data_IF_748843110094
#
_entry.id   IF_748843110094
#
_cell.length_a   1.000
_cell.length_b   1.000
_cell.length_c   1.000
_cell.angle_alpha   90.00
_cell.angle_beta   90.00
_cell.angle_gamma   90.00
#
_symmetry.space_group_name_H-M   'P 1'
#
loop_
_entity.id
_entity.type
_entity.pdbx_description
1 polymer ?
#
# COMPACT_ATOMS: atom_id res chain seq x y z
N UNK A 1 5.88 46.53 -53.20
CA UNK A 1 6.12 45.33 -52.71
C UNK A 1 5.59 45.00 -50.90
N UNK A 2 4.49 44.18 -50.95
CA UNK A 2 3.53 43.51 -49.88
C UNK A 2 3.68 42.57 -49.28
N UNK A 3 3.95 42.65 -47.79
CA UNK A 3 4.16 41.41 -47.23
C UNK A 3 3.32 40.41 -46.83
N UNK A 4 4.07 39.15 -46.63
CA UNK A 4 2.48 38.03 -46.85
C UNK A 4 2.25 37.62 -45.03
N UNK A 5 0.49 37.51 -45.39
CA UNK A 5 -0.18 37.24 -44.11
C UNK A 5 0.25 36.75 -42.71
N UNK A 6 0.50 36.85 -41.43
CA UNK A 6 0.85 36.41 -40.57
C UNK A 6 -0.52 35.63 -39.84
N UNK A 7 -1.44 35.56 -40.36
CA UNK A 7 -2.65 35.24 -39.96
C UNK A 7 -3.40 33.91 -39.72
N UNK A 8 -2.45 32.75 -41.07
CA UNK A 8 -2.62 31.63 -41.15
C UNK A 8 -2.54 30.41 -40.16
N UNK A 9 -1.11 31.21 -40.09
CA UNK A 9 0.04 30.18 -39.04
C UNK A 9 -0.41 29.96 -37.75
N UNK A 10 -1.49 31.25 -37.29
CA UNK A 10 -1.70 31.13 -35.92
C UNK A 10 -3.05 30.10 -35.42
N UNK A 11 -4.09 30.31 -36.66
CA UNK A 11 -4.90 28.75 -36.81
C UNK A 11 -4.93 27.64 -36.63
N UNK A 12 -3.68 27.23 -37.40
CA UNK A 12 -2.87 25.98 -37.40
C UNK A 12 -2.64 25.51 -36.15
N UNK A 13 -1.89 26.63 -35.45
CA UNK A 13 -1.26 26.29 -34.10
C UNK A 13 -2.09 26.44 -33.25
N UNK A 14 -3.18 27.14 -32.60
CA UNK A 14 -4.42 27.29 -32.06
C UNK A 14 -5.19 25.72 -32.37
N UNK A 15 -5.57 25.04 -33.27
CA UNK A 15 -5.91 23.90 -33.91
C UNK A 15 -5.16 22.76 -33.46
N UNK A 16 -4.29 22.67 -33.39
CA UNK A 16 -2.89 22.00 -32.87
C UNK A 16 -2.37 21.74 -31.57
N UNK A 17 -2.38 22.57 -30.77
CA UNK A 17 -2.61 22.64 -29.33
C UNK A 17 -3.59 22.13 -28.71
N UNK A 18 -5.22 22.43 -29.35
CA UNK A 18 -6.68 21.54 -29.00
C UNK A 18 -6.70 20.43 -28.98
N UNK A 19 -5.60 20.15 -29.79
CA UNK A 19 -5.38 18.62 -30.21
C UNK A 19 -4.78 18.15 -29.10
N UNK A 20 -3.71 18.61 -28.72
CA UNK A 20 -2.92 17.81 -28.18
C UNK A 20 -3.43 18.40 -26.84
N UNK A 21 -4.15 19.18 -26.46
CA UNK A 21 -4.54 19.51 -25.12
C UNK A 21 -5.64 17.76 -25.03
N UNK A 22 -6.47 17.63 -26.22
CA UNK A 22 -7.57 16.91 -26.01
C UNK A 22 -6.65 15.29 -25.93
N UNK A 23 -5.84 15.14 -26.57
CA UNK A 23 -4.87 14.00 -26.64
C UNK A 23 -4.54 13.63 -25.10
N UNK A 24 -3.85 14.75 -24.79
CA UNK A 24 -3.08 14.65 -22.91
C UNK A 24 -4.83 14.57 -22.19
N UNK A 25 -5.58 15.13 -22.19
CA UNK A 25 -6.68 14.67 -21.23
C UNK A 25 -7.50 13.35 -21.23
N UNK A 26 -7.30 12.77 -22.94
CA UNK A 26 -7.54 11.19 -23.17
C UNK A 26 -6.77 10.48 -22.42
N UNK A 27 -5.64 10.99 -22.10
CA UNK A 27 -4.25 9.89 -21.73
C UNK A 27 -4.45 10.24 -20.16
N UNK A 28 -4.71 11.42 -19.84
CA UNK A 28 -5.12 11.29 -17.87
C UNK A 28 -6.35 10.74 -17.94
N UNK A 29 -7.05 11.01 -18.48
CA UNK A 29 -8.41 9.93 -18.08
C UNK A 29 -8.35 8.56 -18.32
N UNK A 30 -7.59 7.93 -19.80
CA UNK A 30 -7.15 7.03 -19.43
C UNK A 30 -6.27 6.27 -18.54
N UNK A 31 -5.26 6.96 -18.23
CA UNK A 31 -4.25 6.60 -16.93
C UNK A 31 -5.42 6.75 -15.80
N UNK A 32 -6.46 7.13 -15.38
CA UNK A 32 -7.28 7.26 -14.56
C UNK A 32 -8.26 6.73 -14.15
N UNK A 33 -8.73 5.63 -15.67
CA UNK A 33 -9.34 4.67 -16.22
C UNK A 33 -8.65 3.60 -16.01
N UNK A 34 -7.63 3.60 -16.88
CA UNK A 34 -7.14 2.35 -16.34
C UNK A 34 -6.23 1.58 -15.04
N UNK A 35 -7.29 1.63 -13.90
CA UNK A 35 -7.64 0.98 -12.63
C UNK A 35 -6.88 -0.32 -12.87
N UNK A 36 -6.47 -0.44 -14.06
CA UNK A 36 -5.78 -2.17 -14.08
C UNK A 36 -4.38 -2.49 -14.78
N UNK A 37 -3.71 -0.64 -14.15
CA UNK A 37 -2.14 -0.78 -14.69
C UNK A 37 -1.30 -0.79 -13.36
N UNK A 38 -2.15 -0.48 -11.85
CA UNK A 38 -1.68 -0.99 -11.16
C UNK A 38 -1.55 -2.04 -10.33
N UNK A 39 -2.70 -3.19 -11.15
CA UNK A 39 -3.18 -4.39 -10.26
C UNK A 39 -1.60 -5.80 -11.03
N UNK A 40 -1.43 -6.13 -9.75
CA UNK A 40 -0.29 -6.70 -9.01
C UNK A 40 1.09 -6.01 -8.97
N UNK A 41 1.26 -4.98 -9.00
CA UNK A 41 2.60 -4.12 -8.07
C UNK A 41 1.97 -4.79 -6.88
N UNK A 42 2.72 -5.45 -5.92
CA UNK A 42 2.89 -5.30 -4.61
C UNK A 42 3.98 -4.69 -3.95
N UNK A 43 4.20 -4.14 -2.14
CA UNK A 43 4.94 -3.97 -1.60
C UNK A 43 5.96 -5.28 -0.82
N UNK A 44 6.61 -5.19 -0.90
CA UNK A 44 7.50 -6.64 -0.31
C UNK A 44 7.99 -6.46 1.23
N UNK A 45 7.45 -6.55 2.71
CA UNK A 45 7.83 -6.36 3.68
C UNK A 45 8.33 -6.98 4.45
N UNK A 46 8.79 -7.25 5.48
CA UNK A 46 9.24 -8.37 6.75
C UNK A 46 8.07 -7.58 7.99
N UNK A 47 6.79 -8.49 7.89
CA UNK A 47 5.95 -8.09 9.38
C UNK A 47 6.12 -9.57 10.23
N UNK A 48 6.80 -8.94 11.37
CA UNK A 48 7.55 -10.12 12.65
C UNK A 48 8.80 -10.67 11.96
N UNK A 49 8.57 -12.05 11.61
CA UNK A 49 9.60 -12.77 10.59
C UNK A 49 8.82 -13.39 9.38
N UNK A 50 7.72 -13.32 8.80
CA UNK A 50 6.99 -13.12 8.37
C UNK A 50 7.26 -11.97 6.84
N UNK A 51 7.68 -13.05 5.48
CA UNK A 51 7.44 -12.14 4.10
C UNK A 51 6.32 -11.94 3.72
N UNK A 52 5.54 -11.29 3.64
CA UNK A 52 4.52 -10.73 2.83
C UNK A 52 4.55 -9.13 1.76
N UNK A 53 3.58 -9.43 1.30
CA UNK A 53 3.54 -8.85 -0.08
C UNK A 53 1.72 -8.10 0.18
N UNK A 54 1.62 -6.89 -0.26
CA UNK A 54 0.86 -6.02 -0.09
C UNK A 54 0.49 -5.01 -0.80
N UNK A 55 -0.96 -5.20 -1.38
CA UNK A 55 -1.14 -4.49 -2.80
C UNK A 55 -1.21 -2.82 -2.34
N UNK A 56 -0.50 -2.24 -3.37
CA UNK A 56 0.34 -0.97 -3.21
C UNK A 56 -1.22 0.00 -3.33
N UNK A 57 -2.54 -0.49 -3.59
CA UNK A 57 -3.72 0.45 -4.15
C UNK A 57 -4.06 0.03 -2.46
N UNK A 58 -3.56 -0.53 -1.48
CA UNK A 58 -4.14 -0.32 0.05
C UNK A 58 -3.26 -0.09 0.76
N UNK A 59 -1.92 0.37 0.22
CA UNK A 59 -0.49 1.11 1.17
C UNK A 59 -0.98 2.27 1.22
N UNK A 60 -0.84 3.30 2.10
CA UNK A 60 -0.49 4.77 2.06
C UNK A 60 0.63 5.03 2.06
N UNK A 61 1.30 5.06 3.23
CA UNK A 61 2.67 5.62 3.07
C UNK A 61 3.60 4.69 3.68
N UNK A 62 5.13 4.67 3.49
CA UNK A 62 5.67 4.29 4.56
C UNK A 62 6.60 5.18 4.96
N UNK A 63 6.43 5.29 6.37
CA UNK A 63 7.01 5.73 7.20
C UNK A 63 8.18 5.98 8.29
N UNK A 64 9.74 6.35 8.30
CA UNK A 64 10.47 6.03 9.64
C UNK A 64 9.60 5.26 10.70
N UNK A 65 10.46 4.27 11.34
CA UNK A 65 9.62 4.16 12.98
C UNK A 65 9.84 5.42 13.17
N UNK A 66 8.80 5.72 14.42
CA UNK A 66 8.76 6.94 15.42
C UNK A 66 8.22 6.75 16.32
N UNK A 67 8.13 7.33 17.47
CA UNK A 67 7.47 7.53 18.55
C UNK A 67 6.16 6.79 18.60
N UNK A 68 5.57 6.16 19.26
CA UNK A 68 4.37 5.29 19.38
C UNK A 68 4.29 5.31 21.14
N UNK A 69 3.24 5.89 21.15
CA UNK A 69 2.49 6.66 22.55
C UNK A 69 1.72 5.48 22.74
N UNK A 70 1.42 4.98 23.32
CA UNK A 70 1.04 3.06 24.18
C UNK A 70 -0.36 4.18 24.32
N UNK A 71 -1.50 2.76 24.63
CA UNK A 71 -3.23 3.16 24.80
C UNK A 71 -3.18 2.37 25.85
N UNK A 72 -3.46 2.82 27.46
CA UNK A 72 -3.85 1.88 28.08
C UNK A 72 -5.06 1.18 27.87
N UNK A 73 -5.24 -0.37 28.36
CA UNK A 73 -6.53 -1.36 27.96
C UNK A 73 -6.55 -2.12 26.77
N UNK A 74 -5.67 -1.52 25.91
CA UNK A 74 -5.59 -2.45 24.58
C UNK A 74 -5.09 -3.53 24.55
N UNK A 75 -4.86 -4.23 23.82
CA UNK A 75 -4.50 -5.55 23.36
C UNK A 75 -2.85 -5.41 23.27
N UNK A 76 -1.86 -6.30 23.25
CA UNK A 76 -0.71 -6.28 23.03
C UNK A 76 -0.56 -5.99 22.04
N UNK A 77 -1.63 -6.38 21.07
CA UNK A 77 -0.63 -6.45 19.37
C UNK A 77 -1.16 -5.07 19.13
N UNK A 78 -1.43 -4.10 19.77
CA UNK A 78 -2.15 -2.62 19.57
C UNK A 78 -1.20 -2.16 20.41
N UNK A 79 0.22 -1.66 19.64
CA UNK A 79 1.73 -0.97 20.07
C UNK A 79 1.02 0.54 20.74
N UNK A 80 0.15 1.38 19.99
CA UNK A 80 -0.68 2.55 20.50
C UNK A 80 -0.95 3.64 19.22
N UNK A 81 -0.57 4.89 19.24
CA UNK A 81 -0.92 5.22 18.51
C UNK A 81 1.01 6.53 17.69
N UNK A 82 0.53 6.80 16.62
CA UNK A 82 1.25 7.92 15.85
C UNK A 82 1.14 9.11 15.93
N UNK A 83 1.66 9.95 15.28
CA UNK A 83 1.19 10.84 14.73
C UNK A 83 2.28 10.83 13.00
N UNK A 84 1.39 10.50 12.26
CA UNK A 84 1.90 10.04 10.83
C UNK A 84 1.61 11.41 9.99
N UNK A 85 2.40 12.27 9.78
CA UNK A 85 1.99 13.76 8.93
C UNK A 85 1.28 14.67 9.22
N UNK A 86 0.48 14.40 11.07
CA UNK A 86 -0.32 15.17 11.52
C UNK A 86 -1.85 14.80 11.78
N UNK A 87 -1.40 13.34 11.38
CA UNK A 87 -2.80 12.33 11.54
C UNK A 87 -2.38 11.88 12.54
N UNK A 88 -3.08 11.18 13.52
CA UNK A 88 -3.77 9.96 14.44
C UNK A 88 -3.66 8.75 13.85
N UNK A 89 -2.50 8.08 13.95
CA UNK A 89 -2.55 6.92 13.45
C UNK A 89 -2.55 5.31 14.12
N UNK A 90 -3.28 4.50 14.41
CA UNK A 90 -3.30 3.55 15.04
C UNK A 90 -2.02 2.31 14.62
N UNK A 91 -1.25 2.10 15.85
CA UNK A 91 -0.30 1.36 15.63
C UNK A 91 -0.27 -0.10 16.03
N UNK A 92 -0.25 -1.41 14.81
CA UNK A 92 -0.47 -2.80 15.17
C UNK A 92 0.76 -3.55 15.05
N UNK A 93 1.54 -3.94 15.87
CA UNK A 93 1.84 -5.21 15.88
C UNK A 93 1.72 -6.74 15.03
N UNK A 94 1.28 -7.14 13.31
CA UNK A 94 0.68 -7.90 12.91
C UNK A 94 1.46 -9.23 13.29
N UNK A 95 2.56 -9.57 14.25
CA UNK A 95 3.07 -11.09 14.29
C UNK A 95 2.62 -11.07 15.87
N UNK A 96 2.39 -9.85 16.93
CA UNK A 96 1.51 -9.68 18.06
C UNK A 96 -0.23 -10.42 17.94
N UNK A 97 -0.60 -10.06 16.51
CA UNK A 97 -2.10 -10.21 16.48
C UNK A 97 -2.36 -11.39 16.14
N UNK A 98 -1.83 -12.07 15.28
CA UNK A 98 -1.10 -13.41 14.63
C UNK A 98 -0.83 -14.78 15.65
N UNK A 99 -0.79 -13.74 17.07
CA UNK A 99 0.08 -14.53 18.46
C UNK A 99 1.19 -15.18 18.41
N UNK A 100 1.94 -14.68 17.43
CA UNK A 100 3.39 -14.60 17.35
C UNK A 100 4.10 -13.88 18.32
N UNK A 101 5.41 -14.35 18.78
CA UNK A 101 6.08 -13.01 19.53
C UNK A 101 6.61 -12.29 18.43
N UNK A 102 6.43 -11.02 18.93
CA UNK A 102 6.95 -9.47 18.30
C UNK A 102 8.18 -9.47 18.26
N UNK A 103 9.22 -9.44 16.87
CA UNK A 103 11.04 -9.28 17.51
C UNK A 103 11.11 -7.73 17.61
N UNK A 104 11.81 -6.71 18.35
CA UNK A 104 11.97 -5.81 18.83
C UNK A 104 12.60 -5.03 17.74
N UNK A 105 11.55 -3.88 17.32
CA UNK A 105 12.01 -2.81 16.12
C UNK A 105 13.42 -2.47 15.85
N UNK A 106 14.04 -2.86 14.86
CA UNK A 106 15.16 -2.34 14.46
C UNK A 106 15.09 -1.21 14.05
N UNK A 107 16.20 -0.23 13.08
CA UNK A 107 16.80 0.53 12.63
C UNK A 107 15.92 0.71 11.36
N UNK A 108 15.63 -0.50 10.80
CA UNK A 108 15.30 -0.54 9.32
C UNK A 108 13.51 -0.82 9.53
N UNK A 109 12.80 -0.62 10.62
CA UNK A 109 11.65 -0.84 10.83
C UNK A 109 11.17 0.76 10.10
N UNK A 110 10.07 0.30 9.72
CA UNK A 110 8.98 1.64 8.75
C UNK A 110 7.51 1.20 9.91
N UNK A 111 6.87 1.95 9.91
CA UNK A 111 5.32 2.05 9.42
C UNK A 111 4.58 2.12 8.07
N UNK A 112 4.29 1.34 8.02
CA UNK A 112 3.42 0.99 6.40
C UNK A 112 1.90 1.42 6.75
N UNK A 113 1.47 2.32 6.66
CA UNK A 113 0.33 2.99 6.70
C UNK A 113 -0.76 2.30 5.79
N UNK A 114 -2.33 2.59 6.09
CA UNK A 114 -3.58 2.09 5.40
C UNK A 114 -3.33 3.10 4.53
N UNK A 115 -4.42 3.21 3.49
CA UNK A 115 -4.46 3.70 1.85
C UNK A 115 -5.90 4.78 3.03
N UNK A 116 -6.00 5.80 2.65
CA UNK A 116 -7.21 6.59 3.16
C UNK A 116 -7.88 6.19 2.72
N UNK A 117 -8.39 5.25 1.46
CA UNK A 117 -9.81 4.81 1.06
C UNK A 117 -10.12 3.64 1.65
N UNK A 118 -9.36 3.07 2.91
CA UNK A 118 -10.01 1.98 3.61
C UNK A 118 -10.47 2.40 4.88
N UNK A 119 -10.53 3.69 5.22
CA UNK A 119 -11.01 4.33 6.20
C UNK A 119 -11.06 4.13 7.83
N UNK A 120 -9.85 3.15 7.51
CA UNK A 120 -9.16 3.08 9.11
C UNK A 120 -7.73 3.83 9.31
N UNK A 121 -7.39 4.77 9.92
CA UNK A 121 -5.49 5.12 9.99
C UNK A 121 -5.40 4.39 11.03
N UNK A 122 -4.95 3.64 9.88
CA UNK A 122 -3.60 2.68 10.68
C UNK A 122 -2.88 2.15 10.08
N UNK A 123 -1.43 1.43 10.70
CA UNK A 123 -0.23 1.34 10.41
C UNK A 123 0.23 -0.06 10.59
N UNK A 124 1.17 -0.58 9.84
CA UNK A 124 1.40 -2.14 10.58
C UNK A 124 2.72 -1.69 10.76
N UNK A 125 3.48 -1.72 12.01
CA UNK A 125 5.14 -2.02 12.16
C UNK A 125 5.66 -3.10 11.07
N UNK A 126 6.56 -2.76 10.24
CA UNK A 126 7.16 -3.56 9.58
C UNK A 126 8.36 -3.34 9.96
N UNK A 127 9.27 -4.46 10.29
CA UNK A 127 10.68 -4.96 10.77
C UNK A 127 11.37 -4.43 9.43
N UNK A 128 11.18 -4.66 8.50
CA UNK A 128 11.75 -3.95 7.09
C UNK A 128 11.21 -3.71 5.90
N UNK A 129 11.19 -2.84 5.06
CA UNK A 129 10.67 -3.03 3.53
C UNK A 129 11.70 -3.71 2.65
N UNK A 130 11.48 -4.71 2.23
CA UNK A 130 11.93 -5.50 1.30
C UNK A 130 12.50 -4.45 -0.52
N UNK A 131 11.13 -3.82 -0.59
CA UNK A 131 11.25 -3.23 -1.88
C UNK A 131 9.78 -3.50 -2.29
N UNK A 132 9.88 -3.47 -4.18
CA UNK A 132 8.61 -3.68 -4.91
C UNK A 132 8.73 -4.85 -5.55
N UNK A 133 7.47 -5.66 -5.70
CA UNK A 133 7.18 -6.94 -6.46
C UNK A 133 6.23 -7.15 -7.48
N UNK A 134 6.31 -7.31 -8.69
CA UNK A 134 5.07 -8.16 -9.32
C UNK A 134 4.32 -9.17 -9.25
N UNK A 135 3.35 -9.77 -8.87
CA UNK A 135 2.46 -10.53 -8.53
C UNK A 135 2.67 -11.76 -9.66
N UNK A 136 2.87 -11.16 -10.79
CA UNK A 136 3.34 -11.80 -12.04
C UNK A 136 4.40 -13.03 -11.67
N UNK A 137 5.70 -12.06 -11.10
CA UNK A 137 6.94 -12.67 -11.15
C UNK A 137 6.73 -13.89 -10.14
N UNK A 138 5.70 -13.98 -9.16
CA UNK A 138 5.55 -14.78 -8.29
C UNK A 138 5.04 -15.64 -8.58
N UNK A 139 5.53 -17.14 -8.26
CA UNK A 139 4.31 -18.53 -8.52
C UNK A 139 3.55 -18.54 -7.34
N UNK A 140 2.52 -18.33 -8.10
CA UNK A 140 0.87 -19.12 -7.28
C UNK A 140 1.40 -20.33 -6.14
N UNK A 141 0.97 -20.23 -4.59
CA UNK A 141 1.49 -21.42 -4.02
C UNK A 141 0.25 -21.79 -3.32
N UNK A 142 -0.94 -21.61 -3.75
CA UNK A 142 -2.08 -21.92 -3.63
C UNK A 142 -3.12 -20.98 -2.29
N UNK A 143 -3.86 -21.38 -1.50
CA UNK A 143 -4.85 -20.88 -0.13
C UNK A 143 -4.68 -21.96 0.71
N UNK A 144 -4.19 -20.85 2.44
CA UNK A 144 -4.44 -21.73 3.36
C UNK A 144 -5.63 -21.55 3.72
N UNK A 145 -6.90 -22.42 3.62
CA UNK A 145 -8.60 -22.30 3.99
C UNK A 145 -8.42 -22.15 5.26
N UNK A 146 -7.42 -22.71 6.07
CA UNK A 146 -7.66 -22.44 7.87
C UNK A 146 -7.29 -21.05 8.48
N UNK A 147 -6.70 -20.69 7.49
CA UNK A 147 -5.82 -19.23 7.67
C UNK A 147 -7.28 -18.05 7.78
N UNK A 148 -7.12 -16.80 8.34
CA UNK A 148 -7.86 -16.05 7.99
C UNK A 148 -8.44 -15.07 6.04
N UNK A 149 -9.12 -14.83 5.73
CA UNK A 149 -9.12 -14.51 4.16
C UNK A 149 -8.50 -13.40 3.77
N UNK A 150 -7.71 -12.44 4.98
CA UNK A 150 -6.91 -11.60 4.06
C UNK A 150 -5.79 -11.57 4.64
N UNK A 151 -5.19 -13.17 4.63
CA UNK A 151 -3.57 -13.52 4.69
C UNK A 151 -3.56 -14.81 4.35
N UNK A 152 -4.93 -15.42 3.10
CA UNK A 152 -5.08 -16.82 3.33
C UNK A 152 -3.66 -17.47 1.98
N UNK A 153 -3.67 -15.94 0.82
CA UNK A 153 -2.77 -16.39 -0.56
C UNK A 153 -1.59 -16.22 -0.70
N UNK A 154 -1.16 -17.64 -0.63
CA UNK A 154 0.56 -17.65 -0.71
C UNK A 154 1.19 -17.84 -2.04
N UNK A 155 2.59 -16.74 -1.92
CA UNK A 155 3.42 -17.50 -2.97
C UNK A 155 4.52 -17.47 -2.91
N UNK A 156 5.64 -18.07 -4.00
CA UNK A 156 6.92 -18.44 -3.74
C UNK A 156 7.71 -17.64 -4.93
N UNK A 157 8.69 -17.19 -5.05
CA UNK A 157 9.39 -16.40 -6.01
C UNK A 157 10.43 -17.67 -6.15
N UNK A 158 11.39 -16.78 -7.50
CA UNK A 158 12.50 -17.63 -7.99
C UNK A 158 12.83 -18.45 -7.21
N UNK A 159 13.73 -17.89 -6.19
CA UNK A 159 14.79 -18.45 -4.85
C UNK A 159 13.98 -19.04 -4.30
N UNK A 160 12.36 -19.39 -4.02
CA UNK A 160 11.93 -20.21 -3.24
C UNK A 160 11.62 -20.27 -2.27
N UNK A 161 11.76 -18.72 -2.05
CA UNK A 161 11.06 -17.76 -0.42
C UNK A 161 9.75 -17.86 -0.49
N UNK A 162 9.12 -18.40 0.60
CA UNK A 162 7.57 -18.40 0.92
C UNK A 162 6.95 -16.59 1.15
N UNK A 163 6.12 -16.28 0.34
CA UNK A 163 5.15 -15.05 0.96
C UNK A 163 3.74 -15.13 0.98
N UNK A 164 3.26 -14.25 2.29
CA UNK A 164 1.72 -14.22 2.06
C UNK A 164 1.14 -12.99 1.69
N UNK A 165 0.64 -13.07 0.84
CA UNK A 165 -0.19 -11.81 0.63
C UNK A 165 -1.31 -11.46 1.45
N UNK A 166 -1.36 -10.22 2.02
CA UNK A 166 -2.25 -9.72 2.66
C UNK A 166 -3.21 -8.71 2.00
N UNK A 167 -4.67 -8.73 2.17
CA UNK A 167 -5.90 -7.66 1.88
C UNK A 167 -5.94 -7.36 2.97
N UNK A 168 -5.55 -5.83 3.03
CA UNK A 168 -5.67 -4.38 4.18
C UNK A 168 -7.41 -3.93 4.09
N UNK A 169 -7.76 -4.31 2.66
CA UNK A 169 -9.00 -3.65 2.92
C UNK A 169 -9.90 -4.70 3.65
N UNK A 170 -9.65 -6.19 3.68
CA UNK A 170 -10.11 -7.66 4.67
C UNK A 170 -10.02 -7.04 6.26
N UNK A 171 -8.98 -7.10 6.43
CA UNK A 171 -8.26 -7.13 7.22
C UNK A 171 -9.05 -5.60 8.17
N UNK A 172 -8.45 -4.29 7.99
CA UNK A 172 -9.62 -3.65 8.24
C UNK A 172 -11.07 -3.50 8.59
N UNK A 173 -11.73 -4.44 7.94
CA UNK A 173 -12.72 -5.48 8.22
C UNK A 173 -12.53 -6.07 9.07
N UNK A 174 -12.03 -6.88 9.82
CA UNK A 174 -11.96 -7.82 10.45
C UNK A 174 -12.51 -7.77 12.06
N UNK A 175 -13.30 -8.12 12.29
CA UNK A 175 -14.19 -7.95 14.15
C UNK A 175 -12.99 -7.61 15.04
N UNK A 176 -12.16 -8.58 15.24
CA UNK A 176 -11.30 -8.72 15.82
C UNK A 176 -10.00 -7.46 15.53
N UNK A 177 -9.85 -7.27 14.44
CA UNK A 177 -8.98 -6.02 14.32
C UNK A 177 -9.05 -4.84 14.97
N UNK A 178 -10.44 -4.93 14.43
CA UNK A 178 -11.46 -3.20 15.01
C UNK A 178 -10.96 -3.19 16.69
N UNK A 179 -11.55 -4.66 16.97
CA UNK A 179 -11.45 -4.57 18.80
C UNK A 179 -10.60 -4.77 19.69
N UNK A 180 -9.62 -3.17 19.84
CA UNK A 180 -8.49 -2.83 20.61
C UNK A 180 -8.75 -3.40 21.61
N UNK A 181 -9.71 -2.98 22.44
CA UNK A 181 -9.65 -2.68 23.85
C UNK A 181 -9.87 -4.38 24.85
N UNK A 182 -9.27 -4.64 25.84
CA UNK A 182 -9.65 -5.91 26.92
C UNK A 182 -10.72 -5.69 27.81
#
# INVERSE_FOLDING_TARGET
>A
MAAPDQHTTQEGERRSRLRQYQVQLLERMQAAQGGAVESGRELAVLLGARHCLLDLTQVGEIVPHQAITPVPLTLPWYLGLANVRGGLTGVVDLAGYLGDAPPPAGPEARLVTFAPGLGLPCALLAQRVLGLRRLAELRDDGVDLAAPPWCAHHYVDDAGQPWVRLDLAQLAREPRFLHVGR
#
